data_IF_298388379448
#
_entry.id   IF_298388379448
#
_cell.length_a   1.000
_cell.length_b   1.000
_cell.length_c   1.000
_cell.angle_alpha   90.00
_cell.angle_beta   90.00
_cell.angle_gamma   90.00
#
_symmetry.space_group_name_H-M   'P 1'
#
loop_
_entity.id
_entity.type
_entity.pdbx_description
1 polymer ?
#
# COMPACT_ATOMS: atom_id res chain seq x y z
N UNK A 1 4.44 23.71 -6.16
CA UNK A 1 4.48 22.33 -6.40
C UNK A 1 2.79 21.87 -5.96
N UNK A 2 2.34 20.95 -7.80
CA UNK A 2 1.03 20.48 -7.03
C UNK A 2 0.78 19.68 -5.95
N UNK A 3 0.23 20.21 -5.25
CA UNK A 3 -0.03 19.45 -3.04
C UNK A 3 -0.59 17.74 -3.53
N UNK A 4 -1.12 17.25 -4.61
CA UNK A 4 -0.92 15.77 -4.96
C UNK A 4 0.17 15.63 -4.94
N UNK A 5 1.13 15.95 -5.38
CA UNK A 5 2.77 15.42 -5.60
C UNK A 5 3.49 15.42 -4.43
N UNK A 6 3.58 16.40 -3.68
CA UNK A 6 3.39 16.73 -2.14
C UNK A 6 3.16 15.45 -1.15
N UNK A 7 1.39 15.43 -1.64
CA UNK A 7 1.10 14.06 0.00
C UNK A 7 1.68 12.77 -0.89
N UNK A 8 2.04 13.04 -2.32
CA UNK A 8 2.25 11.15 -2.70
C UNK A 8 3.47 11.04 -2.11
N UNK A 9 4.55 12.00 -2.57
CA UNK A 9 5.86 11.94 -2.14
C UNK A 9 5.95 11.94 -0.42
N UNK A 10 5.32 12.45 0.32
CA UNK A 10 4.98 12.21 1.50
C UNK A 10 4.84 10.94 1.91
N UNK A 11 3.79 10.43 1.44
CA UNK A 11 3.46 8.54 1.86
C UNK A 11 4.33 7.80 0.76
N UNK A 12 5.20 8.10 0.50
CA UNK A 12 6.10 7.13 -0.21
C UNK A 12 7.10 7.52 0.70
N UNK A 13 7.79 8.71 0.75
CA UNK A 13 8.92 8.60 2.39
C UNK A 13 8.51 7.69 3.61
N UNK A 14 7.06 8.07 4.24
CA UNK A 14 6.37 7.76 5.29
C UNK A 14 6.73 5.80 5.21
N UNK A 15 6.64 5.25 3.82
CA UNK A 15 6.29 3.66 3.48
C UNK A 15 8.58 3.58 3.60
N UNK A 16 9.20 4.15 3.46
CA UNK A 16 10.13 3.80 3.03
C UNK A 16 11.01 4.15 4.55
N UNK A 17 10.90 5.02 5.01
CA UNK A 17 11.76 5.51 5.90
C UNK A 17 10.62 4.32 7.02
N UNK A 18 9.92 3.89 7.50
CA UNK A 18 8.82 3.06 8.46
C UNK A 18 9.44 1.62 7.74
N UNK A 19 9.89 1.18 6.93
CA UNK A 19 10.75 -0.01 6.32
C UNK A 19 12.31 -0.01 6.48
N UNK A 20 12.63 1.22 6.37
CA UNK A 20 14.12 1.13 6.92
C UNK A 20 14.53 0.97 8.45
N UNK A 21 13.01 1.12 9.28
CA UNK A 21 13.22 1.01 10.61
C UNK A 21 12.88 -0.20 10.99
N UNK A 22 12.38 -0.51 10.21
CA UNK A 22 11.88 -2.39 10.14
C UNK A 22 13.04 -3.27 10.42
N UNK A 23 14.00 -2.57 9.27
CA UNK A 23 15.24 -3.01 9.13
C UNK A 23 16.41 -3.56 10.22
N UNK A 24 16.16 -1.85 10.73
CA UNK A 24 17.17 -1.61 12.00
C UNK A 24 16.49 -2.58 13.06
N UNK A 25 15.39 -2.82 13.60
CA UNK A 25 14.83 -2.80 14.27
C UNK A 25 14.96 -5.02 14.38
N UNK A 26 15.47 -5.71 12.64
CA UNK A 26 15.68 -6.79 12.59
C UNK A 26 17.61 -6.85 13.33
N UNK A 27 18.54 -5.90 12.60
CA UNK A 27 19.62 -5.73 12.67
C UNK A 27 20.01 -5.76 14.44
N UNK A 28 19.20 -4.98 14.50
CA UNK A 28 19.14 -4.79 16.78
C UNK A 28 18.19 -6.04 17.40
N UNK A 29 17.77 -7.21 16.48
CA UNK A 29 17.40 -8.19 17.13
C UNK A 29 16.22 -8.13 18.15
N UNK A 30 15.36 -7.11 17.62
CA UNK A 30 14.21 -6.86 18.56
C UNK A 30 13.29 -7.20 18.34
N UNK A 31 12.02 -7.62 18.75
CA UNK A 31 10.67 -8.79 19.04
C UNK A 31 10.55 -9.04 17.79
N UNK A 32 9.95 -10.05 16.58
CA UNK A 32 9.25 -10.11 15.75
C UNK A 32 7.81 -9.49 15.72
N UNK A 33 7.32 -8.78 17.13
CA UNK A 33 5.84 -8.70 16.99
C UNK A 33 6.33 -7.08 16.73
N UNK A 34 7.46 -7.19 17.08
CA UNK A 34 7.62 -5.41 16.87
C UNK A 34 8.02 -4.87 14.98
N UNK A 35 8.97 -5.56 14.54
CA UNK A 35 8.95 -5.63 13.35
C UNK A 35 8.14 -6.03 13.07
N UNK A 36 6.90 -6.98 12.41
CA UNK A 36 6.48 -7.22 11.75
C UNK A 36 5.06 -6.01 11.97
N UNK A 37 5.19 -5.39 13.12
CA UNK A 37 4.17 -3.91 13.59
C UNK A 37 4.79 -2.97 12.32
N UNK A 38 5.75 -2.66 12.21
CA UNK A 38 6.59 -1.74 11.85
C UNK A 38 6.47 -1.85 9.73
N UNK A 39 6.90 -3.21 9.42
CA UNK A 39 6.93 -3.74 8.08
C UNK A 39 5.15 -3.56 7.58
N UNK A 40 3.93 -3.99 8.65
CA UNK A 40 2.52 -3.57 8.33
C UNK A 40 2.61 -1.93 7.99
N UNK A 41 2.80 -1.35 9.12
CA UNK A 41 2.89 0.21 8.41
C UNK A 41 3.54 0.81 7.00
N UNK A 42 4.50 0.50 7.22
CA UNK A 42 5.21 0.64 5.75
C UNK A 42 4.46 0.16 4.51
N UNK A 43 3.84 -0.89 4.60
CA UNK A 43 2.85 -1.57 3.66
C UNK A 43 1.41 -0.24 3.27
N UNK A 44 1.36 -0.15 4.77
CA UNK A 44 0.05 0.69 4.31
C UNK A 44 -0.22 2.27 4.41
N UNK A 45 1.12 2.58 4.50
CA UNK A 45 1.25 4.22 3.74
C UNK A 45 1.94 3.66 2.43
N UNK A 46 2.48 2.82 1.88
CA UNK A 46 2.69 2.45 0.25
C UNK A 46 1.07 2.38 -0.40
N UNK A 47 0.24 1.71 0.15
CA UNK A 47 -1.14 1.64 -0.33
C UNK A 47 -2.03 2.89 -0.20
N UNK A 48 -1.73 3.85 0.55
CA UNK A 48 -2.32 5.16 0.82
C UNK A 48 -1.35 6.03 -0.88
N UNK A 49 -0.03 5.75 -0.90
CA UNK A 49 0.40 6.61 -1.83
C UNK A 49 0.12 5.71 -3.27
N UNK A 50 0.16 4.46 -3.45
CA UNK A 50 -0.80 4.06 -4.47
C UNK A 50 -2.66 4.57 -5.00
N UNK A 51 -2.74 4.54 -3.89
CA UNK A 51 -3.78 5.22 -4.15
C UNK A 51 -4.23 6.75 -4.44
N UNK A 52 -3.63 7.42 -3.66
CA UNK A 52 -2.76 8.46 -4.20
C UNK A 52 -2.64 9.04 -6.07
N UNK A 53 -1.76 8.48 -6.11
CA UNK A 53 -0.99 7.85 -7.30
C UNK A 53 -2.34 7.49 -8.31
N UNK A 54 -3.53 6.98 -8.11
CA UNK A 54 -4.24 6.39 -8.64
C UNK A 54 -5.16 7.01 -8.59
N UNK A 55 -5.24 8.48 -8.38
CA UNK A 55 -6.55 10.03 -7.90
C UNK A 55 -7.86 8.57 -7.15
N UNK A 56 -7.80 8.10 -6.05
CA UNK A 56 -8.81 7.42 -5.65
C UNK A 56 -9.30 8.08 -4.24
N UNK A 57 -10.41 8.82 -4.22
CA UNK A 57 -10.94 9.15 -3.45
C UNK A 57 -11.32 8.10 -2.17
N UNK A 58 -10.94 8.72 -1.18
CA UNK A 58 -10.31 7.15 -0.03
C UNK A 58 -11.19 8.36 1.06
N UNK A 59 -12.45 7.90 1.96
CA UNK A 59 -13.50 8.21 2.96
C UNK A 59 -12.94 7.94 4.13
N UNK A 60 -11.92 6.77 3.92
CA UNK A 60 -11.39 6.22 5.39
C UNK A 60 -9.80 6.37 5.87
N UNK A 61 -9.86 6.44 6.84
CA UNK A 61 -8.39 6.58 7.37
C UNK A 61 -8.04 5.19 8.01
N UNK A 62 -9.16 4.43 7.81
CA UNK A 62 -8.94 3.24 8.73
C UNK A 62 -8.23 2.01 8.37
N UNK A 63 -7.23 1.09 9.06
CA UNK A 63 -6.55 0.47 8.56
C UNK A 63 -7.90 -0.48 7.71
N UNK A 64 -8.69 -1.04 8.09
CA UNK A 64 -9.47 -2.18 7.96
C UNK A 64 -9.89 -1.83 6.73
N UNK A 65 -10.28 -0.32 6.18
CA UNK A 65 -10.94 0.10 4.91
C UNK A 65 -10.01 0.21 3.97
N UNK A 66 -8.63 0.63 4.20
CA UNK A 66 -7.86 0.66 3.19
C UNK A 66 -7.57 -0.17 2.48
N UNK A 67 -7.27 -1.58 3.44
CA UNK A 67 -7.52 -3.21 3.13
C UNK A 67 -8.55 -3.13 2.20
N UNK A 68 -9.33 -3.08 2.78
CA UNK A 68 -10.93 -3.73 1.69
C UNK A 68 -11.17 -2.85 0.56
N UNK A 69 -10.39 -0.99 0.34
CA UNK A 69 -10.53 -0.66 -0.68
C UNK A 69 -8.86 -1.62 -1.75
N UNK A 70 -8.14 -1.81 -1.08
CA UNK A 70 -6.72 -2.20 -2.13
C UNK A 70 -7.54 -3.61 -2.43
N UNK A 71 -7.89 -4.66 -1.93
CA UNK A 71 -8.55 -6.25 -2.21
C UNK A 71 -9.67 -5.54 -3.65
N UNK A 72 -10.49 -4.60 -3.29
CA UNK A 72 -11.21 -4.43 -4.18
C UNK A 72 -10.68 -4.33 -5.79
N UNK A 73 -10.00 -2.99 -5.55
CA UNK A 73 -9.34 -2.66 -6.80
C UNK A 73 -7.96 -2.83 -7.29
N UNK A 74 -7.49 -3.67 -6.92
CA UNK A 74 -6.45 -4.33 -7.16
C UNK A 74 -5.79 -5.36 -7.12
N UNK A 75 -6.57 -6.34 -6.08
CA UNK A 75 -6.50 -7.79 -5.79
C UNK A 75 -7.37 -8.46 -6.87
N UNK A 76 -8.67 -8.24 -6.30
CA UNK A 76 -10.10 -8.98 -6.91
C UNK A 76 -10.31 -8.41 -8.68
N UNK A 77 -9.78 -7.35 -8.99
CA UNK A 77 -9.98 -6.95 -10.06
C UNK A 77 -9.11 -7.48 -11.10
N UNK A 78 -7.54 -7.69 -10.32
CA UNK A 78 -6.79 -8.04 -11.34
C UNK A 78 -7.07 -10.03 -11.47
N UNK A 79 -7.70 -10.59 -10.11
CA UNK A 79 -8.21 -11.50 -10.55
C UNK A 79 -9.24 -11.76 -11.63
N UNK A 80 -10.06 -11.09 -12.18
CA UNK A 80 -10.88 -10.61 -13.22
C UNK A 80 -10.40 -10.32 -14.00
N UNK A 81 -9.30 -9.95 -14.29
CA UNK A 81 -8.80 -9.49 -15.93
C UNK A 81 -8.13 -10.67 -16.39
N UNK A 82 -7.01 -11.65 -15.31
CA UNK A 82 -6.57 -13.40 -15.06
C UNK A 82 -7.88 -14.47 -15.71
N UNK A 83 -8.70 -13.93 -15.64
CA UNK A 83 -10.56 -15.14 -15.97
C UNK A 83 -10.96 -14.32 -17.48
N UNK A 84 -10.39 -13.38 -17.49
CA UNK A 84 -10.77 -12.85 -19.24
C UNK A 84 -9.86 -13.03 -20.30
N UNK A 85 -8.89 -13.54 -20.37
CA UNK A 85 -7.63 -13.62 -21.33
C UNK A 85 -8.05 -14.81 -21.87
N UNK A 86 -9.14 -15.63 -21.74
CA UNK A 86 -9.34 -16.69 -22.72
C UNK A 86 -10.90 -16.39 -23.54
N UNK A 87 -11.09 -15.15 -24.07
CA UNK A 87 -12.17 -15.11 -25.22
C UNK A 87 -11.73 -13.74 -26.12
N UNK A 88 -10.50 -14.62 -27.42
CA UNK A 88 -10.47 -13.53 -28.47
C UNK A 88 -11.56 -14.56 -29.17
N UNK A 89 -12.63 -14.14 -30.02
CA UNK A 89 -12.78 -14.44 -31.43
C UNK A 89 -13.64 -13.32 -32.29
N UNK A 90 -13.49 -13.34 -33.17
CA UNK A 90 -12.52 -13.67 -34.48
C UNK A 90 -11.55 -12.51 -34.60
#
# INVERSE_FOLDING_TARGET
>A
MNDFKVLLNYRLKQAEDTLKDADKMIRDNLTPRSIINRAYYAMFYAVLALFIKSELDIKTAKHAGVISIFDKEYIITGIRESQNRSSYPP
#
